data_IF_749109347652
#
_entry.id   IF_749109347652
#
_cell.length_a   1.000
_cell.length_b   1.000
_cell.length_c   1.000
_cell.angle_alpha   90.00
_cell.angle_beta   90.00
_cell.angle_gamma   90.00
#
_symmetry.space_group_name_H-M   'P 1'
#
loop_
_entity.id
_entity.type
_entity.pdbx_description
1 polymer ?
#
# COMPACT_ATOMS: atom_id res chain seq x y z
N UNK A 1 -1.93 17.71 -7.99
CA UNK A 1 -1.84 18.21 -9.44
C UNK A 1 -0.83 18.93 -9.83
N UNK A 2 -0.53 19.77 -8.72
CA UNK A 2 1.15 20.70 -8.75
C UNK A 2 2.19 19.85 -9.09
N UNK A 3 2.26 18.69 -8.81
CA UNK A 3 3.35 18.25 -9.10
C UNK A 3 3.62 17.13 -10.16
N UNK A 4 2.74 16.91 -11.25
CA UNK A 4 2.35 16.44 -12.06
C UNK A 4 2.42 14.84 -11.75
N UNK A 5 2.38 14.06 -10.62
CA UNK A 5 2.38 13.06 -9.56
C UNK A 5 1.28 12.17 -10.82
N UNK A 6 1.02 10.80 -11.01
CA UNK A 6 0.35 10.12 -11.93
C UNK A 6 -0.48 9.43 -10.70
N UNK A 7 -2.11 9.64 -11.06
CA UNK A 7 -3.15 9.28 -9.97
C UNK A 7 -2.62 7.92 -9.66
N UNK A 8 -2.02 6.92 -8.44
CA UNK A 8 -2.42 5.69 -7.95
C UNK A 8 -3.56 4.78 -7.74
N UNK A 9 -3.15 2.94 -8.36
CA UNK A 9 -4.06 2.83 -8.71
C UNK A 9 -4.03 1.73 -7.59
N UNK A 10 -3.70 2.46 -6.48
CA UNK A 10 -3.76 1.82 -5.18
C UNK A 10 -5.27 1.25 -4.67
N UNK A 11 -6.14 2.44 -4.90
CA UNK A 11 -7.82 1.61 -4.98
C UNK A 11 -8.07 0.77 -5.27
N UNK A 12 -8.16 0.45 -6.94
CA UNK A 12 -8.32 -0.62 -7.50
C UNK A 12 -7.74 -1.98 -6.55
N UNK A 13 -6.82 -1.96 -6.37
CA UNK A 13 -5.86 -3.10 -5.74
C UNK A 13 -6.95 -3.82 -4.59
N UNK A 14 -7.11 -2.50 -3.80
CA UNK A 14 -7.47 -3.15 -2.43
C UNK A 14 -9.37 -3.53 -2.81
N UNK A 15 -10.29 -3.19 -3.90
CA UNK A 15 -11.06 -3.44 -4.19
C UNK A 15 -11.23 -4.71 -4.82
N UNK A 16 -10.28 -5.43 -5.46
CA UNK A 16 -9.44 -6.33 -6.15
C UNK A 16 -9.05 -7.80 -4.74
N UNK A 17 -8.34 -7.45 -4.09
CA UNK A 17 -8.28 -8.15 -2.90
C UNK A 17 -9.54 -8.32 -1.54
N UNK A 18 -10.41 -7.34 -1.93
CA UNK A 18 -11.85 -7.16 -1.20
C UNK A 18 -12.26 -8.29 -1.71
N UNK A 19 -12.47 -8.53 -2.83
CA UNK A 19 -13.54 -9.71 -3.71
C UNK A 19 -12.90 -10.88 -3.69
N UNK A 20 -11.29 -10.65 -3.07
CA UNK A 20 -10.58 -12.51 -3.71
C UNK A 20 -10.99 -12.45 -1.51
N UNK A 21 -11.27 -12.22 -0.77
CA UNK A 21 -11.23 -11.89 0.51
C UNK A 21 -12.90 -12.72 0.64
N UNK A 22 -13.99 -11.67 0.23
CA UNK A 22 -15.33 -12.16 0.32
C UNK A 22 -15.63 -13.93 -0.85
N UNK A 23 -14.83 -14.29 -1.65
CA UNK A 23 -14.92 -15.27 -1.98
C UNK A 23 -14.26 -16.55 -1.31
N UNK A 24 -13.30 -16.64 -0.72
CA UNK A 24 -12.43 -16.94 0.29
C UNK A 24 -13.30 -16.88 1.76
N UNK A 25 -13.52 -16.28 1.97
CA UNK A 25 -14.61 -16.19 3.05
C UNK A 25 -15.63 -16.81 2.80
N UNK A 26 -16.81 -16.59 1.45
CA UNK A 26 -17.68 -17.58 1.52
C UNK A 26 -16.87 -19.36 1.31
N UNK A 27 -16.48 -19.70 0.30
CA UNK A 27 -15.43 -20.82 0.35
C UNK A 27 -15.19 -21.78 1.78
N UNK A 28 -14.42 -20.57 2.17
CA UNK A 28 -13.82 -21.35 4.02
C UNK A 28 -15.07 -21.99 4.68
N UNK A 29 -16.38 -20.48 5.16
CA UNK A 29 -17.47 -20.82 5.63
C UNK A 29 -18.59 -22.19 5.77
N UNK A 30 -18.37 -22.06 4.17
CA UNK A 30 -19.17 -23.25 2.93
C UNK A 30 -18.30 -24.86 3.61
N UNK A 31 -17.31 -25.11 3.75
CA UNK A 31 -16.26 -26.14 3.45
C UNK A 31 -16.15 -26.47 5.77
N UNK A 32 -15.55 -25.35 6.14
CA UNK A 32 -15.50 -26.06 7.32
C UNK A 32 -16.81 -26.35 7.69
N UNK A 33 -17.70 -25.44 8.02
CA UNK A 33 -18.84 -25.18 8.83
C UNK A 33 -20.16 -25.78 8.49
N UNK A 34 -20.28 -26.52 7.03
CA UNK A 34 -21.51 -27.35 6.12
C UNK A 34 -20.66 -28.53 6.19
N UNK A 35 -19.88 -28.31 5.14
CA UNK A 35 -19.35 -29.70 4.66
C UNK A 35 -18.58 -30.82 5.54
N UNK A 36 -17.75 -30.35 6.16
CA UNK A 36 -16.54 -30.86 6.91
C UNK A 36 -17.06 -31.21 8.34
N UNK A 37 -17.52 -29.87 8.92
CA UNK A 37 -18.24 -29.80 10.30
C UNK A 37 -19.11 -29.47 10.50
N UNK A 38 -20.04 -30.10 10.43
CA UNK A 38 -21.96 -29.54 10.32
C UNK A 38 -21.89 -29.11 11.97
N UNK A 39 -21.80 -27.61 12.40
CA UNK A 39 -22.51 -27.53 13.65
C UNK A 39 -23.81 -27.34 13.56
N UNK A 40 -24.58 -28.29 15.03
CA UNK A 40 -25.40 -28.19 15.22
C UNK A 40 -25.24 -27.49 16.85
N UNK A 41 -25.98 -26.10 16.99
CA UNK A 41 -25.62 -25.18 18.20
C UNK A 41 -27.38 -25.16 18.41
N UNK A 42 -27.65 -25.92 19.78
CA UNK A 42 -28.63 -25.43 20.40
C UNK A 42 -30.10 -26.11 19.73
N UNK A 43 -29.83 -26.83 18.84
CA UNK A 43 -30.76 -27.53 18.08
C UNK A 43 -31.13 -27.22 16.44
N UNK A 44 -30.31 -26.11 15.97
CA UNK A 44 -30.60 -25.72 15.14
C UNK A 44 -29.87 -26.88 13.75
N UNK A 45 -30.20 -27.12 13.14
CA UNK A 45 -29.52 -28.18 12.09
C UNK A 45 -28.84 -26.97 11.13
N UNK A 46 -27.42 -26.81 11.08
CA UNK A 46 -26.30 -25.89 10.28
C UNK A 46 -26.43 -26.49 8.84
N UNK A 47 -26.99 -27.24 8.34
CA UNK A 47 -26.74 -28.28 7.04
C UNK A 47 -27.19 -27.50 5.50
N UNK A 48 -27.08 -26.30 5.55
CA UNK A 48 -27.21 -25.40 4.57
C UNK A 48 -26.71 -23.98 4.92
N UNK A 49 -25.91 -23.75 3.87
CA UNK A 49 -25.34 -22.52 3.53
C UNK A 49 -25.81 -21.34 3.90
N UNK A 50 -27.59 -21.75 3.25
CA UNK A 50 -28.17 -20.36 3.35
C UNK A 50 -29.13 -20.02 4.64
N UNK A 51 -29.52 -21.39 5.35
CA UNK A 51 -30.12 -20.77 6.53
C UNK A 51 -28.82 -20.35 7.71
N UNK A 52 -27.73 -20.83 7.80
CA UNK A 52 -27.01 -20.02 8.41
C UNK A 52 -26.25 -18.11 7.94
N UNK A 53 -26.86 -18.14 6.70
CA UNK A 53 -26.42 -16.64 6.01
C UNK A 53 -26.31 -15.87 7.75
N UNK A 54 -27.11 -15.61 8.33
CA UNK A 54 -27.60 -14.46 9.17
C UNK A 54 -26.39 -14.77 10.52
N UNK A 55 -26.12 -15.87 10.37
CA UNK A 55 -24.57 -16.18 11.25
C UNK A 55 -23.14 -15.86 10.62
N UNK A 56 -23.17 -16.54 9.17
CA UNK A 56 -21.73 -15.99 8.31
C UNK A 56 -21.59 -14.62 7.70
N UNK A 57 -22.72 -13.94 7.60
CA UNK A 57 -22.66 -12.59 6.97
C UNK A 57 -20.99 -11.49 7.92
N UNK A 58 -21.82 -11.54 9.04
CA UNK A 58 -20.36 -10.73 9.76
C UNK A 58 -18.77 -11.57 9.27
N UNK A 59 -18.81 -12.55 9.43
CA UNK A 59 -17.73 -13.31 9.29
C UNK A 59 -16.97 -13.31 7.58
N UNK A 60 -18.49 -12.89 6.74
CA UNK A 60 -17.66 -12.88 5.40
C UNK A 60 -17.07 -11.29 5.44
N UNK A 61 -18.11 -10.62 6.08
CA UNK A 61 -17.66 -9.35 6.17
C UNK A 61 -16.23 -9.16 6.51
N UNK A 62 -16.41 -9.43 7.98
CA UNK A 62 -14.68 -9.50 8.16
C UNK A 62 -13.68 -9.71 7.28
N UNK A 63 -13.95 -10.58 7.16
CA UNK A 63 -12.57 -11.31 6.41
C UNK A 63 -12.45 -10.64 4.82
N UNK A 64 -13.61 -9.98 4.23
CA UNK A 64 -13.82 -9.31 3.39
C UNK A 64 -13.11 -8.44 3.15
N UNK A 65 -12.78 -7.54 4.90
CA UNK A 65 -11.98 -6.09 5.10
C UNK A 65 -10.89 -6.58 5.33
N UNK A 66 -10.21 -7.28 6.40
CA UNK A 66 -9.27 -7.81 6.42
C UNK A 66 -8.45 -8.15 5.15
N UNK A 67 -8.53 -9.03 4.12
CA UNK A 67 -7.95 -9.30 3.29
C UNK A 67 -7.94 -8.08 2.05
N UNK A 68 -8.60 -7.02 1.83
CA UNK A 68 -8.54 -5.39 1.40
C UNK A 68 -7.62 -5.13 2.18
N UNK A 69 -7.39 -4.51 3.38
CA UNK A 69 -6.36 -3.72 4.10
C UNK A 69 -5.52 -4.55 4.36
N UNK A 70 -5.10 -5.99 4.54
CA UNK A 70 -3.78 -5.90 4.79
C UNK A 70 -2.78 -6.14 3.73
N UNK A 71 -3.36 -7.33 2.43
CA UNK A 71 -3.05 -7.21 1.24
C UNK A 71 -2.80 -5.31 0.76
N UNK A 72 -3.35 -4.64 0.95
CA UNK A 72 -3.10 -3.15 0.29
C UNK A 72 -1.96 -2.69 1.24
N UNK A 73 -2.01 -3.26 2.32
CA UNK A 73 -0.81 -2.78 3.40
C UNK A 73 0.64 -3.34 2.40
N UNK A 74 0.26 -4.34 2.22
CA UNK A 74 1.38 -5.14 2.27
C UNK A 74 1.78 -4.73 0.63
N UNK A 75 1.01 -4.78 -0.24
CA UNK A 75 1.35 -4.10 -1.80
C UNK A 75 2.08 -2.35 -1.58
N UNK A 76 1.36 -1.84 -0.95
CA UNK A 76 2.01 -0.62 -0.15
C UNK A 76 3.28 -0.45 -0.02
N UNK A 77 3.97 -1.27 1.14
CA UNK A 77 5.37 -1.31 1.66
C UNK A 77 6.24 -2.11 0.78
N UNK A 78 5.58 -3.07 -0.36
CA UNK A 78 6.35 -3.66 -1.53
C UNK A 78 6.62 -2.54 -2.30
N UNK A 79 6.20 -2.12 -3.17
CA UNK A 79 5.52 -0.74 -3.84
C UNK A 79 6.56 0.52 -3.36
N UNK A 80 6.80 0.52 -2.19
CA UNK A 80 7.56 2.05 -1.55
C UNK A 80 9.18 1.54 -1.13
N UNK A 81 9.00 0.00 -1.19
CA UNK A 81 10.36 -0.63 -0.62
C UNK A 81 10.52 -0.32 0.15
N UNK A 82 9.62 -0.33 1.38
CA UNK A 82 9.95 -0.03 2.53
C UNK A 82 9.79 -1.51 3.29
N UNK A 83 11.59 -2.00 3.67
CA UNK A 83 11.67 -3.21 4.01
C UNK A 83 11.46 -2.77 5.96
N UNK A 84 11.40 -4.00 6.82
CA UNK A 84 12.09 -3.69 7.83
C UNK A 84 13.46 -3.83 7.68
N UNK A 85 13.80 -3.34 8.81
CA UNK A 85 15.43 -2.59 8.87
C UNK A 85 15.94 -1.61 7.75
N UNK A 86 14.97 -1.49 6.65
CA UNK A 86 15.63 -0.42 5.89
C UNK A 86 16.12 0.91 6.56
N UNK A 87 17.15 1.73 5.84
CA UNK A 87 17.96 2.39 6.48
C UNK A 87 17.14 4.12 5.97
N UNK A 88 16.59 4.67 6.76
CA UNK A 88 16.12 6.06 5.85
C UNK A 88 16.94 6.77 4.74
N UNK A 89 16.04 6.99 3.81
CA UNK A 89 16.43 7.42 3.05
C UNK A 89 16.05 8.85 2.87
N UNK A 90 16.71 9.78 4.23
CA UNK A 90 16.45 10.69 4.10
C UNK A 90 18.01 11.33 4.36
N UNK A 91 17.95 12.65 3.22
CA UNK A 91 19.05 13.00 2.71
C UNK A 91 19.65 14.28 3.85
N UNK A 92 19.04 14.87 4.26
CA UNK A 92 19.03 15.49 4.86
C UNK A 92 18.34 15.25 6.34
N UNK A 93 19.18 15.10 7.41
CA UNK A 93 17.62 15.10 8.86
C UNK A 93 16.83 16.46 9.33
N UNK A 94 17.45 17.17 9.13
CA UNK A 94 16.70 18.84 9.14
C UNK A 94 15.15 18.83 8.31
N UNK A 95 15.64 18.24 7.57
CA UNK A 95 13.52 17.85 6.55
C UNK A 95 12.20 17.59 7.70
N UNK A 96 12.93 16.98 8.76
CA UNK A 96 12.21 16.14 9.42
C UNK A 96 11.59 17.59 10.90
N UNK A 97 12.52 19.01 10.63
CA UNK A 97 12.32 19.82 11.73
C UNK A 97 11.77 21.14 11.20
N UNK A 98 12.42 22.20 10.57
CA UNK A 98 12.06 23.37 9.90
C UNK A 98 12.66 23.50 8.28
N UNK A 99 13.38 22.69 7.68
CA UNK A 99 13.36 22.50 6.86
C UNK A 99 12.63 21.96 5.38
N UNK A 100 12.83 22.30 3.96
CA UNK A 100 11.82 21.53 3.17
C UNK A 100 12.99 21.26 1.81
N UNK A 101 13.11 20.26 1.69
CA UNK A 101 13.83 19.48 0.63
C UNK A 101 13.18 19.15 -0.53
N UNK A 102 13.86 20.42 -1.69
CA UNK A 102 13.47 19.80 -3.49
C UNK A 102 14.72 19.20 -3.97
N UNK A 103 14.32 17.88 -4.64
CA UNK A 103 14.87 17.09 -5.42
C UNK A 103 14.48 17.10 -6.79
N UNK A 104 15.78 17.84 -7.52
CA UNK A 104 15.60 18.14 -9.36
C UNK A 104 16.13 17.54 -9.57
N UNK A 105 15.98 16.76 -10.79
CA UNK A 105 16.82 15.80 -11.54
C UNK A 105 16.84 16.65 -12.94
N UNK A 106 18.16 16.97 -12.98
CA UNK A 106 18.59 18.34 -13.79
C UNK A 106 19.27 17.27 -14.89
N UNK A 107 19.06 17.57 -16.20
CA UNK A 107 20.38 16.95 -17.43
C UNK A 107 20.69 17.83 -18.21
N UNK A 108 21.32 19.28 -17.47
CA UNK A 108 21.59 20.40 -18.13
C UNK A 108 22.66 20.54 -17.33
N UNK A 109 23.79 22.01 -18.07
CA UNK A 109 24.71 22.44 -16.72
C UNK A 109 24.59 23.22 -15.44
N UNK A 110 25.28 22.40 -14.94
CA UNK A 110 25.19 23.24 -12.93
C UNK A 110 25.41 24.78 -13.06
N UNK A 111 26.03 25.30 -14.02
CA UNK A 111 25.78 26.67 -14.10
C UNK A 111 24.25 27.16 -14.09
N UNK A 112 23.58 26.65 -15.03
CA UNK A 112 22.35 27.37 -15.24
C UNK A 112 21.35 27.19 -14.37
N UNK A 113 21.39 25.48 -13.60
CA UNK A 113 20.77 25.48 -12.40
C UNK A 113 20.64 26.31 -11.35
N UNK A 114 22.22 26.79 -11.10
CA UNK A 114 22.44 27.63 -9.93
C UNK A 114 21.96 28.87 -9.81
N UNK A 115 21.88 29.35 -11.67
CA UNK A 115 20.99 30.50 -12.17
C UNK A 115 19.71 31.11 -11.57
N UNK A 116 19.06 29.74 -11.81
CA UNK A 116 17.26 29.29 -12.24
C UNK A 116 17.13 29.40 -10.22
N UNK A 117 18.17 28.36 -9.49
CA UNK A 117 17.91 28.35 -8.21
C UNK A 117 18.39 29.68 -7.24
N UNK A 118 19.45 30.56 -7.81
CA UNK A 118 19.51 31.77 -7.13
C UNK A 118 18.28 32.77 -7.67
N UNK A 119 17.74 32.61 -7.95
CA UNK A 119 16.61 33.31 -8.03
C UNK A 119 15.54 33.42 -6.44
N UNK A 120 15.69 32.43 -6.14
CA UNK A 120 14.85 31.79 -4.77
C UNK A 120 15.16 32.04 -4.04
N UNK A 121 15.04 32.15 -2.68
CA UNK A 121 15.40 32.10 -1.43
C UNK A 121 15.83 31.17 -0.85
N UNK A 122 17.02 30.40 -1.77
CA UNK A 122 17.08 28.88 -1.29
C UNK A 122 18.63 28.86 -0.30
N UNK A 123 18.21 28.17 0.40
CA UNK A 123 19.80 28.12 2.02
C UNK A 123 20.91 27.65 1.69
N UNK A 124 20.79 26.14 1.04
CA UNK A 124 21.94 25.72 0.50
C UNK A 124 21.37 24.96 -0.85
N UNK A 125 22.66 24.55 -1.77
CA UNK A 125 21.89 24.08 -3.17
C UNK A 125 23.52 22.44 -2.88
N UNK A 126 23.02 21.68 -2.60
CA UNK A 126 23.74 20.62 -2.85
C UNK A 126 23.60 19.41 -4.09
N UNK A 127 24.89 19.20 -5.07
CA UNK A 127 24.67 18.38 -5.97
C UNK A 127 25.23 17.18 -6.05
N UNK A 128 23.84 16.12 -6.14
CA UNK A 128 24.47 14.96 -6.16
C UNK A 128 25.05 14.51 -7.23
N UNK A 129 26.16 14.07 -8.06
CA UNK A 129 25.86 13.22 -9.10
C UNK A 129 25.70 12.13 -8.89
N UNK A 130 24.31 11.52 -9.41
CA UNK A 130 24.01 10.05 -9.79
C UNK A 130 24.70 9.50 -10.82
N UNK A 131 25.66 8.57 -10.16
CA UNK A 131 26.74 7.30 -11.07
C UNK A 131 25.88 6.35 -11.05
N UNK A 132 25.26 6.69 -12.26
CA UNK A 132 23.70 5.32 -12.51
C UNK A 132 25.16 4.49 -12.79
N UNK A 133 24.67 3.81 -12.13
CA UNK A 133 25.50 2.04 -11.80
C UNK A 133 25.56 1.21 -13.40
N UNK A 134 26.54 1.47 -14.25
CA UNK A 134 26.28 0.57 -15.70
C UNK A 134 26.51 -0.99 -14.80
N UNK A 135 25.53 -1.45 -14.81
CA UNK A 135 25.29 -3.01 -14.95
C UNK A 135 24.29 -3.42 -15.77
N UNK A 136 25.23 -3.71 -16.62
CA UNK A 136 25.07 -4.63 -17.89
C UNK A 136 24.84 -6.39 -17.14
#
# INVERSE_FOLDING_TARGET
KAMGLKETRLAITAFIYGCIGFCFAIWMMNHIMILDWPQNIGGKPSFSFIENMPSFVPIIFELTVFFSAHLMVITFYLRSKLWPFKEAENPIPETTDDKFLIVVEFNGDEKDLKKLVQQTDVMDIKVHINKKSNHE
#
